data_IF_461315277447
#
_entry.id   IF_461315277447
#
_cell.length_a   1.000
_cell.length_b   1.000
_cell.length_c   1.000
_cell.angle_alpha   90.00
_cell.angle_beta   90.00
_cell.angle_gamma   90.00
#
_symmetry.space_group_name_H-M   'P 1'
#
loop_
_entity.id
_entity.type
_entity.pdbx_description
1 polymer ?
#
# COMPACT_ATOMS: atom_id res chain seq x y z
N UNK A 1 -26.77 24.70 19.90
CA UNK A 1 -25.69 25.58 18.93
C UNK A 1 -25.91 25.91 17.91
N UNK A 2 -27.00 25.70 17.20
CA UNK A 2 -27.11 26.48 15.59
C UNK A 2 -28.43 27.40 15.82
N UNK A 3 -29.49 27.64 17.08
CA UNK A 3 -30.38 28.14 17.18
C UNK A 3 -30.11 30.06 17.26
N UNK A 4 -28.77 30.59 17.13
CA UNK A 4 -28.02 31.67 18.07
C UNK A 4 -27.72 32.12 16.86
N UNK A 5 -27.53 31.84 15.38
CA UNK A 5 -26.55 32.56 14.36
C UNK A 5 -27.42 33.40 13.25
N UNK A 6 -28.97 33.18 13.66
CA UNK A 6 -29.81 34.09 12.17
C UNK A 6 -30.97 34.35 12.60
N UNK A 7 -31.59 35.51 13.04
CA UNK A 7 -32.91 36.10 13.79
C UNK A 7 -33.96 35.85 12.63
N UNK A 8 -33.45 36.33 11.36
CA UNK A 8 -33.89 36.86 10.12
C UNK A 8 -34.40 35.15 9.19
N UNK A 9 -34.15 34.10 9.68
CA UNK A 9 -34.27 33.21 8.52
C UNK A 9 -35.21 32.22 8.67
N UNK A 10 -36.64 32.38 7.47
CA UNK A 10 -37.31 31.97 7.74
C UNK A 10 -37.20 30.18 8.12
N UNK A 11 -38.10 29.60 9.11
CA UNK A 11 -37.91 28.68 8.86
C UNK A 11 -38.15 27.24 8.19
N UNK A 12 -39.24 27.46 7.54
CA UNK A 12 -39.00 26.56 6.30
C UNK A 12 -37.88 26.33 5.65
N UNK A 13 -37.58 27.65 5.33
CA UNK A 13 -35.77 27.46 4.34
C UNK A 13 -34.42 26.77 5.03
N UNK A 14 -34.81 26.64 6.68
CA UNK A 14 -33.48 26.16 7.41
C UNK A 14 -34.10 24.49 7.19
N UNK A 15 -35.41 24.30 7.54
CA UNK A 15 -36.02 22.82 7.23
C UNK A 15 -35.89 22.06 6.05
N UNK A 16 -35.89 23.27 4.54
CA UNK A 16 -35.96 22.78 3.31
C UNK A 16 -33.71 22.73 3.30
N UNK A 17 -33.25 23.21 3.44
CA UNK A 17 -31.74 23.50 3.46
C UNK A 17 -31.27 22.22 4.18
N UNK A 18 -31.67 21.80 5.26
CA UNK A 18 -31.19 20.53 6.58
C UNK A 18 -31.62 19.38 5.63
N UNK A 19 -32.81 19.22 4.98
CA UNK A 19 -33.10 18.04 3.89
C UNK A 19 -32.20 18.03 2.47
N UNK A 20 -31.90 19.29 1.93
CA UNK A 20 -31.48 18.93 1.37
C UNK A 20 -30.01 18.33 1.37
N UNK A 21 -29.17 18.92 2.61
CA UNK A 21 -27.74 18.59 3.15
C UNK A 21 -28.07 17.28 3.43
N UNK A 22 -29.09 16.71 4.00
CA UNK A 22 -29.27 15.17 4.35
C UNK A 22 -29.64 14.29 3.29
N UNK A 23 -29.79 14.08 1.98
CA UNK A 23 -30.27 14.16 0.61
C UNK A 23 -28.68 14.04 0.16
N UNK A 24 -28.13 14.89 -0.26
CA UNK A 24 -26.32 14.88 -0.50
C UNK A 24 -25.99 14.07 0.25
N UNK A 25 -25.87 14.42 1.54
CA UNK A 25 -24.85 13.07 2.95
C UNK A 25 -25.34 12.00 2.51
N UNK A 26 -26.62 11.57 1.69
CA UNK A 26 -27.04 10.01 1.31
C UNK A 26 -26.46 9.58 0.43
N UNK A 27 -26.23 10.64 -0.73
CA UNK A 27 -25.82 10.29 -1.85
C UNK A 27 -24.35 10.34 -1.61
N UNK A 28 -23.73 10.93 -1.19
CA UNK A 28 -21.61 11.11 -0.65
C UNK A 28 -22.13 9.53 -0.06
N UNK A 29 -22.74 9.06 0.83
CA UNK A 29 -22.35 8.09 1.62
C UNK A 29 -22.49 6.75 1.14
N UNK A 30 -23.58 6.86 -0.15
CA UNK A 30 -23.68 5.71 -1.31
C UNK A 30 -22.43 5.61 -2.21
N UNK A 31 -22.15 7.08 -2.59
CA UNK A 31 -20.77 6.83 -3.46
C UNK A 31 -19.51 6.45 -2.68
N UNK A 32 -19.23 6.87 -1.73
CA UNK A 32 -18.37 6.21 -0.76
C UNK A 32 -18.45 5.04 -0.55
N UNK A 33 -19.70 4.26 -0.29
CA UNK A 33 -19.28 2.70 -0.16
C UNK A 33 -19.07 1.89 -1.53
N UNK A 34 -19.74 2.50 -2.60
CA UNK A 34 -19.71 1.67 -4.15
C UNK A 34 -17.81 2.02 -4.13
N UNK A 35 -17.47 3.06 -4.27
CA UNK A 35 -15.65 3.12 -4.26
C UNK A 35 -14.95 2.64 -3.00
N UNK A 36 -15.57 1.97 -1.80
CA UNK A 36 -14.85 0.77 -0.84
C UNK A 36 -15.15 -0.39 -1.57
N UNK A 37 -15.99 -0.52 -2.37
CA UNK A 37 -16.32 -2.06 -2.39
C UNK A 37 -15.38 -2.12 -4.07
N UNK A 38 -15.04 -1.37 -5.14
CA UNK A 38 -14.69 -1.62 -5.97
C UNK A 38 -12.79 -1.69 -5.43
N UNK A 39 -13.03 -0.43 -4.53
CA UNK A 39 -11.31 -0.50 -3.93
C UNK A 39 -10.59 -2.04 -3.29
N UNK A 40 -11.99 -3.15 -2.51
CA UNK A 40 -11.97 -4.06 -2.33
C UNK A 40 -11.50 -5.05 -2.94
N UNK A 41 -12.20 -5.47 -4.64
CA UNK A 41 -12.62 -5.96 -5.49
C UNK A 41 -11.19 -5.52 -6.23
N UNK A 42 -10.66 -4.49 -5.87
CA UNK A 42 -8.89 -4.59 -7.01
C UNK A 42 -8.04 -4.89 -6.29
N UNK A 43 -7.77 -4.91 -4.72
CA UNK A 43 -6.83 -5.03 -4.09
C UNK A 43 -6.89 -6.76 -3.77
N UNK A 44 -7.99 -7.76 -4.24
CA UNK A 44 -8.33 -9.17 -3.95
C UNK A 44 -7.69 -9.35 -5.44
N UNK A 45 -7.78 -8.92 -6.32
CA UNK A 45 -7.72 -9.08 -7.92
C UNK A 45 -6.13 -8.84 -8.21
N UNK A 46 -5.41 -7.58 -7.27
CA UNK A 46 -4.06 -7.49 -7.16
C UNK A 46 -3.51 -8.50 -6.44
N UNK A 47 -3.61 -9.14 -5.34
CA UNK A 47 -3.29 -10.27 -4.21
C UNK A 47 -3.07 -11.20 -5.34
N UNK A 48 -4.59 -11.65 -6.44
CA UNK A 48 -4.30 -13.11 -6.84
C UNK A 48 -3.27 -13.16 -8.07
N UNK A 49 -2.99 -12.24 -8.60
CA UNK A 49 -1.74 -11.48 -9.52
C UNK A 49 -0.60 -11.58 -9.08
N UNK A 50 -0.46 -11.03 -7.74
CA UNK A 50 0.94 -11.41 -7.42
C UNK A 50 1.39 -12.95 -7.12
N UNK A 51 0.30 -13.65 -6.21
CA UNK A 51 0.13 -15.37 -5.57
C UNK A 51 0.40 -15.82 -7.01
N UNK A 52 0.29 -15.49 -8.16
CA UNK A 52 -0.10 -16.44 -9.29
C UNK A 52 1.28 -16.40 -10.08
N UNK A 53 2.49 -15.08 -10.11
CA UNK A 53 3.42 -14.92 -10.49
C UNK A 53 4.06 -15.56 -9.51
N UNK A 54 4.25 -14.93 -8.30
CA UNK A 54 4.88 -15.51 -6.87
C UNK A 54 5.26 -17.20 -7.34
N UNK A 55 4.02 -17.88 -7.35
CA UNK A 55 4.08 -19.20 -7.46
C UNK A 55 4.51 -19.58 -8.58
N UNK A 56 4.63 -19.20 -9.72
CA UNK A 56 5.13 -19.72 -11.11
C UNK A 56 6.65 -19.55 -11.05
N UNK A 57 6.76 -18.16 -10.34
CA UNK A 57 8.49 -18.12 -10.04
C UNK A 57 9.12 -18.96 -9.29
N UNK A 58 8.37 -19.37 -8.51
CA UNK A 58 8.89 -20.38 -7.14
C UNK A 58 9.30 -22.01 -7.84
N UNK A 59 8.26 -21.93 -9.21
CA UNK A 59 8.56 -23.13 -9.50
C UNK A 59 9.82 -23.21 -10.37
N UNK A 60 10.03 -22.25 -11.14
CA UNK A 60 11.30 -22.33 -11.97
C UNK A 60 12.60 -21.56 -11.37
N UNK A 61 12.24 -21.47 -9.65
CA UNK A 61 13.36 -21.20 -9.30
C UNK A 61 13.88 -22.29 -8.62
N UNK A 62 13.22 -23.26 -8.00
CA UNK A 62 13.19 -24.33 -7.43
C UNK A 62 14.39 -25.07 -7.48
N UNK A 63 14.93 -25.18 -8.97
CA UNK A 63 16.58 -25.62 -8.78
C UNK A 63 17.64 -25.22 -8.30
N UNK A 64 17.58 -23.41 -8.19
CA UNK A 64 18.63 -22.94 -8.03
C UNK A 64 18.17 -22.50 -6.48
N UNK A 65 17.84 -22.31 -5.52
CA UNK A 65 17.51 -22.08 -4.62
C UNK A 65 18.17 -23.56 -4.04
N UNK A 66 17.50 -24.82 -3.91
CA UNK A 66 18.43 -26.29 -3.94
C UNK A 66 19.75 -26.68 -3.77
N UNK A 67 20.05 -25.87 -5.15
CA UNK A 67 22.09 -25.83 -5.21
C UNK A 67 22.67 -25.04 -4.05
N UNK A 68 21.98 -24.05 -4.17
CA UNK A 68 22.60 -23.01 -3.42
C UNK A 68 22.54 -23.30 -1.82
N UNK A 69 21.62 -24.20 -1.16
CA UNK A 69 21.60 -24.77 0.24
C UNK A 69 22.61 -25.90 0.53
N UNK A 70 23.05 -26.46 -0.73
CA UNK A 70 23.85 -28.01 -0.52
C UNK A 70 25.32 -26.86 -0.64
N UNK A 71 25.53 -26.06 -0.76
CA UNK A 71 26.65 -25.29 -1.01
C UNK A 71 27.49 -24.28 0.69
N UNK A 72 26.27 -24.77 1.69
CA UNK A 72 26.87 -24.42 3.20
C UNK A 72 27.03 -23.15 3.89
N UNK A 73 25.83 -21.90 2.89
CA UNK A 73 25.91 -20.88 3.34
C UNK A 73 25.04 -20.85 4.65
N UNK A 74 25.91 -19.79 5.56
CA UNK A 74 25.44 -19.55 6.89
C UNK A 74 24.17 -18.29 7.18
N UNK A 75 23.27 -18.60 7.34
CA UNK A 75 22.21 -18.22 7.94
C UNK A 75 22.08 -16.73 7.88
N UNK A 76 22.99 -16.08 8.39
CA UNK A 76 22.61 -14.60 8.34
C UNK A 76 23.42 -14.10 7.55
N UNK A 77 24.72 -14.62 6.55
CA UNK A 77 25.22 -14.28 5.16
C UNK A 77 24.45 -13.81 4.14
N UNK A 78 23.56 -15.31 4.07
CA UNK A 78 22.64 -15.24 3.43
C UNK A 78 21.32 -14.04 3.14
N UNK A 79 20.81 -14.37 4.55
CA UNK A 79 20.09 -12.91 5.15
C UNK A 79 20.46 -11.10 4.55
N UNK A 80 21.79 -10.86 4.93
CA UNK A 80 22.15 -9.68 5.08
C UNK A 80 22.93 -9.52 3.57
N UNK A 81 22.83 -10.50 2.67
CA UNK A 81 23.21 -9.93 1.46
C UNK A 81 22.01 -9.98 0.43
N UNK A 82 20.99 -10.54 0.93
CA UNK A 82 19.68 -10.48 0.48
C UNK A 82 18.75 -8.43 0.66
N UNK A 83 19.03 -8.76 2.13
CA UNK A 83 18.74 -7.39 2.91
C UNK A 83 19.45 -6.08 2.10
N UNK A 84 20.73 -6.18 1.65
CA UNK A 84 21.51 -5.13 0.84
C UNK A 84 20.86 -4.86 -0.61
N UNK A 85 20.72 -6.17 -1.12
CA UNK A 85 20.19 -6.57 -2.76
C UNK A 85 18.76 -5.67 -2.26
N UNK A 86 17.59 -5.67 -1.76
CA UNK A 86 16.68 -5.24 -1.53
C UNK A 86 16.43 -4.08 -1.16
N UNK A 87 17.52 -3.59 -0.43
CA UNK A 87 17.47 -2.32 -0.17
C UNK A 87 18.06 -1.58 -1.24
N UNK A 88 18.79 -1.68 -2.04
CA UNK A 88 19.05 -1.01 -3.43
C UNK A 88 18.15 -0.94 -4.35
N UNK A 89 17.36 -2.20 -4.44
CA UNK A 89 15.58 -2.41 -5.53
C UNK A 89 14.78 -1.28 -4.81
N UNK A 90 14.30 -1.05 -3.54
CA UNK A 90 13.58 -0.41 -3.15
C UNK A 90 13.77 1.22 -2.98
N UNK A 91 15.23 1.67 -2.75
CA UNK A 91 16.00 3.29 -3.18
C UNK A 91 15.40 3.32 -4.69
N UNK A 92 16.13 2.57 -5.35
CA UNK A 92 15.34 3.06 -6.89
C UNK A 92 14.12 3.39 -7.21
N UNK A 93 13.09 2.19 -6.69
CA UNK A 93 12.06 2.27 -6.75
C UNK A 93 11.49 3.79 -6.07
N UNK A 94 12.17 3.92 -5.21
CA UNK A 94 11.70 4.99 -4.11
C UNK A 94 11.87 7.00 -5.23
N UNK A 95 12.85 6.87 -5.49
CA UNK A 95 12.98 7.71 -6.59
C UNK A 95 12.78 7.81 -7.71
N UNK A 96 11.89 6.95 -8.30
CA UNK A 96 11.08 6.76 -9.61
C UNK A 96 9.64 7.24 -8.94
N UNK A 97 8.96 6.39 -8.08
CA UNK A 97 7.58 6.42 -7.33
C UNK A 97 7.51 8.41 -6.64
N UNK A 98 8.51 8.97 -6.15
CA UNK A 98 8.62 9.91 -5.17
C UNK A 98 8.12 10.97 -6.33
N UNK A 99 8.40 11.89 -6.71
CA UNK A 99 8.48 12.88 -8.20
C UNK A 99 6.73 12.45 -9.04
N UNK A 100 6.65 10.80 -9.18
CA UNK A 100 5.32 10.61 -10.10
C UNK A 100 4.30 10.93 -8.64
N UNK A 101 4.59 10.71 -7.65
CA UNK A 101 3.48 10.71 -6.75
C UNK A 101 3.24 12.38 -6.59
N UNK A 102 4.30 12.89 -6.03
CA UNK A 102 4.21 14.59 -6.65
C UNK A 102 3.36 15.17 -7.57
N UNK A 103 3.97 14.64 -8.60
CA UNK A 103 3.47 15.47 -9.73
C UNK A 103 1.29 15.01 -9.73
N UNK A 104 1.22 13.54 -9.26
CA UNK A 104 -0.16 13.14 -9.38
C UNK A 104 -0.63 13.99 -8.27
N UNK A 105 0.07 13.98 -6.97
CA UNK A 105 -1.45 14.66 -5.80
C UNK A 105 -1.22 15.71 -5.76
N UNK A 106 -0.21 16.96 -6.61
CA UNK A 106 -0.16 18.46 -7.64
C UNK A 106 -1.19 18.52 -8.35
N UNK A 107 -1.40 18.07 -8.82
CA UNK A 107 -2.34 18.19 -10.17
C UNK A 107 -3.80 17.52 -9.13
N UNK A 108 -4.19 16.73 -8.61
CA UNK A 108 -5.07 16.40 -8.06
C UNK A 108 -5.96 17.60 -6.72
N UNK A 109 -4.91 17.99 -5.90
CA UNK A 109 -5.07 18.99 -4.90
C UNK A 109 -5.15 20.27 -5.71
N UNK A 110 -4.87 20.60 -6.94
CA UNK A 110 -5.40 21.75 -7.64
C UNK A 110 -7.17 21.79 -8.33
N UNK A 111 -7.98 20.86 -7.92
CA UNK A 111 -9.27 20.43 -8.32
C UNK A 111 -9.59 21.02 -6.78
N UNK A 112 -8.91 21.05 -5.41
CA UNK A 112 -9.40 21.70 -4.11
C UNK A 112 -9.53 22.88 -3.92
N UNK A 113 -10.22 23.87 -3.17
CA UNK A 113 -10.22 25.29 -3.19
C UNK A 113 -9.53 25.44 -2.19
N UNK A 114 -9.54 24.50 -1.03
CA UNK A 114 -8.65 24.06 0.24
C UNK A 114 -7.07 23.49 0.05
N UNK A 115 -5.89 23.77 -0.25
CA UNK A 115 -4.98 23.16 -0.53
C UNK A 115 -4.60 22.59 0.73
N UNK A 116 -3.74 21.22 1.17
CA UNK A 116 -3.42 20.71 2.30
C UNK A 116 -1.83 20.79 1.27
N UNK A 117 -0.67 21.46 2.19
CA UNK A 117 0.32 21.25 2.02
C UNK A 117 1.03 19.99 2.20
N UNK A 118 1.61 19.38 1.60
CA UNK A 118 2.03 17.98 1.29
C UNK A 118 3.27 18.46 2.01
N UNK A 119 3.96 17.67 3.40
CA UNK A 119 5.02 18.24 3.64
C UNK A 119 6.11 16.58 3.07
N UNK A 120 6.92 17.22 2.58
CA UNK A 120 8.51 16.36 2.33
C UNK A 120 8.18 15.11 3.78
N UNK A 121 8.25 15.56 5.12
CA UNK A 121 7.81 14.08 5.50
C UNK A 121 7.63 12.99 5.10
N UNK A 122 6.05 13.34 4.79
CA UNK A 122 5.56 12.18 4.29
C UNK A 122 6.20 10.92 3.72
N UNK A 123 6.90 11.46 2.41
CA UNK A 123 7.78 10.45 1.21
C UNK A 123 8.46 10.24 2.20
N UNK A 124 9.24 10.56 3.15
CA UNK A 124 10.04 9.91 3.79
C UNK A 124 9.66 8.88 5.21
N UNK A 125 8.54 9.47 5.63
CA UNK A 125 7.59 8.03 6.70
C UNK A 125 7.52 6.70 5.36
N UNK A 126 7.01 6.89 4.06
CA UNK A 126 6.30 6.39 3.36
C UNK A 126 7.61 5.48 2.90
N UNK A 127 8.90 5.86 2.55
CA UNK A 127 10.40 5.15 2.20
C UNK A 127 10.50 4.24 3.61
N UNK A 128 10.73 5.33 4.78
CA UNK A 128 11.13 4.15 6.28
C UNK A 128 9.67 3.15 6.30
N UNK A 129 8.84 2.79 6.12
CA UNK A 129 7.30 2.06 6.48
C UNK A 129 7.84 0.85 5.19
N UNK A 130 7.79 1.13 4.15
CA UNK A 130 8.40 0.27 3.14
C UNK A 130 9.46 -0.36 3.19
N UNK A 131 10.65 0.21 3.45
CA UNK A 131 11.68 -0.20 3.54
C UNK A 131 11.68 -1.49 5.18
N UNK A 132 11.09 -0.74 6.06
CA UNK A 132 10.68 -1.84 7.62
C UNK A 132 9.83 -2.79 6.44
N UNK A 133 8.71 -2.88 6.18
CA UNK A 133 7.78 -4.32 5.59
C UNK A 133 9.22 -4.80 4.69
N UNK A 134 9.44 -4.43 3.89
CA UNK A 134 10.29 -5.35 2.75
C UNK A 134 11.38 -5.82 3.70
N UNK A 135 12.08 -5.26 4.76
CA UNK A 135 13.23 -6.45 5.73
C UNK A 135 12.61 -7.06 6.20
N UNK A 136 11.03 -6.92 6.26
CA UNK A 136 10.59 -7.40 7.30
C UNK A 136 10.01 -9.00 6.95
N UNK A 137 9.84 -8.70 5.46
CA UNK A 137 9.31 -9.64 4.16
C UNK A 137 10.79 -10.50 4.25
N UNK A 138 11.73 -9.97 4.22
CA UNK A 138 12.68 -11.14 3.96
C UNK A 138 13.46 -11.36 4.73
N UNK A 139 13.21 -10.92 6.01
CA UNK A 139 13.87 -11.87 7.35
C UNK A 139 12.83 -13.13 7.44
N UNK A 140 11.62 -12.82 6.97
CA UNK A 140 11.01 -13.93 7.47
C UNK A 140 10.74 -14.86 6.47
N UNK A 141 11.18 -14.91 5.24
CA UNK A 141 10.85 -15.52 3.97
C UNK A 141 12.84 -16.29 4.26
N UNK A 142 13.63 -15.69 4.19
CA UNK A 142 15.23 -16.08 4.47
C UNK A 142 15.00 -17.02 5.61
N UNK A 143 14.47 -16.88 6.90
CA UNK A 143 14.27 -17.96 8.14
C UNK A 143 13.73 -18.82 7.68
N UNK A 144 12.53 -18.78 7.33
CA UNK A 144 11.43 -19.88 6.76
C UNK A 144 11.97 -21.02 6.01
N UNK A 145 12.85 -20.44 4.49
CA UNK A 145 13.61 -20.91 4.13
C UNK A 145 14.85 -21.45 4.26
N UNK A 146 15.02 -20.93 5.70
CA UNK A 146 16.25 -21.95 6.18
C UNK A 146 15.43 -22.99 7.11
N UNK A 147 14.68 -22.66 7.96
CA UNK A 147 14.26 -24.25 8.35
C UNK A 147 12.89 -25.14 7.79
N UNK A 148 12.51 -24.35 6.49
CA UNK A 148 12.04 -25.81 5.73
C UNK A 148 13.19 -27.15 4.86
N UNK A 149 12.83 -28.08 5.38
CA UNK A 149 13.60 -29.35 5.76
C UNK A 149 14.02 -29.47 4.33
N UNK A 150 15.33 -29.78 3.74
CA UNK A 150 16.08 -29.79 2.48
C UNK A 150 15.82 -31.05 1.19
N UNK A 151 14.54 -32.23 2.48
CA UNK A 151 14.02 -33.37 2.14
C UNK A 151 12.85 -33.01 0.94
N UNK A 152 12.10 -32.52 1.37
CA UNK A 152 10.83 -31.65 0.34
C UNK A 152 11.46 -30.83 -0.41
N UNK A 153 12.08 -30.87 -1.20
CA UNK A 153 12.97 -29.95 -2.13
C UNK A 153 13.67 -30.90 -3.11
N UNK A 154 13.06 -32.34 -3.06
CA UNK A 154 14.40 -33.42 -3.48
C UNK A 154 12.89 -34.67 -4.24
N UNK A 155 11.55 -34.15 -3.46
CA UNK A 155 10.81 -35.02 -4.52
C UNK A 155 10.40 -34.77 -5.18
#
# INVERSE_FOLDING_TARGET
>A
TVKEVSPHADISEIEFLNENIKRMYGDIKKQTIIIAVFALIAIVISLMGIFGIVLFETQHRRREIGIRKVYGATTENVINMFARRYAVIVGICFVIAAPVAWFISARWLEQFVNRIAMPLWVYVLVLIVVLVVTMTIVILRSWKAANENPIDAIN
#
